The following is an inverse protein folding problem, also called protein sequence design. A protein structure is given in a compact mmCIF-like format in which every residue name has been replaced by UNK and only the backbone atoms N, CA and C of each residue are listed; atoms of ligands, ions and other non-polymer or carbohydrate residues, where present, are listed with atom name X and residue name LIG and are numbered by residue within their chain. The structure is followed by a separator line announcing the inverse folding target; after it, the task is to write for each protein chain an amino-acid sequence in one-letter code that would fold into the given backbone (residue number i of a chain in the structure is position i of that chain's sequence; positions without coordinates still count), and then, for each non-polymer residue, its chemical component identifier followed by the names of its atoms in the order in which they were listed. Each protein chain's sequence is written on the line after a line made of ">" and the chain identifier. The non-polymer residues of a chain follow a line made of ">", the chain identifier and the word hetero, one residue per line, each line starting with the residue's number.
data_IF_079824897734
#
_entry.id   IF_079824897734
#
_cell.length_a   1.000
_cell.length_b   1.000
_cell.length_c   1.000
_cell.angle_alpha   90.00
_cell.angle_beta   90.00
_cell.angle_gamma   90.00
#
_symmetry.space_group_name_H-M   'P 1'
#
loop_
_entity.id
_entity.type
_entity.pdbx_description
1 polymer ?
#
# COMPACT_ATOMS: atom_id res chain seq x y z
N UNK A 1 69.31 46.45 49.40
CA UNK A 1 68.33 47.40 48.90
C UNK A 1 67.72 46.02 48.23
N UNK A 2 66.36 45.51 48.13
CA UNK A 2 64.97 46.35 47.98
C UNK A 2 65.25 46.59 46.29
N UNK A 3 64.05 45.66 45.64
CA UNK A 3 62.75 45.80 45.85
C UNK A 3 62.45 44.82 45.05
N UNK A 4 61.26 44.02 44.96
CA UNK A 4 59.91 43.73 44.98
C UNK A 4 59.37 42.99 44.01
N UNK A 5 59.27 41.68 43.98
CA UNK A 5 58.03 40.86 43.11
C UNK A 5 56.81 41.41 42.97
N UNK A 6 56.23 42.00 41.84
CA UNK A 6 54.58 42.31 42.01
C UNK A 6 53.94 41.15 41.27
N UNK A 7 53.35 40.44 41.75
CA UNK A 7 52.67 39.36 41.77
C UNK A 7 51.31 40.03 41.08
N UNK A 8 50.71 39.98 39.66
CA UNK A 8 49.60 40.21 39.33
C UNK A 8 48.39 39.45 39.39
N UNK A 9 47.64 38.78 40.27
CA UNK A 9 46.75 37.97 40.42
C UNK A 9 45.31 38.41 39.38
N UNK A 10 45.32 38.22 38.67
CA UNK A 10 43.84 38.67 37.59
C UNK A 10 42.80 37.56 38.04
N UNK A 11 42.22 38.34 39.47
CA UNK A 11 40.63 37.89 39.99
C UNK A 11 39.91 38.39 38.97
N UNK A 12 39.34 38.11 37.89
CA UNK A 12 38.69 38.90 36.95
C UNK A 12 37.96 37.79 35.83
N UNK A 13 37.36 36.14 35.90
CA UNK A 13 36.30 35.77 35.03
C UNK A 13 35.92 34.72 35.76
N UNK A 14 35.36 34.80 37.16
CA UNK A 14 33.87 33.93 37.10
C UNK A 14 32.53 33.76 37.42
N UNK A 15 32.56 35.34 37.35
CA UNK A 15 30.88 35.27 37.07
C UNK A 15 30.23 35.09 35.97
N UNK A 16 30.88 35.13 34.60
CA UNK A 16 30.06 34.51 33.18
C UNK A 16 29.76 33.07 33.39
N UNK A 17 30.64 31.73 33.89
CA UNK A 17 30.14 30.84 33.38
C UNK A 17 29.60 30.31 34.34
N UNK A 18 29.07 30.81 35.38
CA UNK A 18 27.98 30.40 36.21
C UNK A 18 26.62 30.59 35.42
N UNK A 19 26.07 31.90 34.89
CA UNK A 19 24.99 32.14 33.80
C UNK A 19 25.17 30.99 32.61
N UNK A 20 26.46 30.72 31.47
CA UNK A 20 26.01 29.84 31.03
C UNK A 20 25.12 28.63 31.76
N UNK A 21 26.16 27.96 32.02
CA UNK A 21 25.70 26.52 33.13
C UNK A 21 24.31 26.93 33.47
N UNK A 22 23.94 27.83 34.35
CA UNK A 22 22.38 27.70 34.51
C UNK A 22 21.14 27.40 33.81
N UNK A 23 21.51 28.40 32.43
CA UNK A 23 20.83 28.71 31.13
C UNK A 23 21.09 27.55 30.58
N UNK A 24 21.95 26.23 30.28
CA UNK A 24 22.18 25.53 29.94
C UNK A 24 21.03 24.54 30.24
N UNK A 25 21.47 24.37 31.71
CA UNK A 25 20.28 23.12 32.63
C UNK A 25 19.25 23.48 33.24
N UNK A 26 18.83 24.91 32.49
CA UNK A 26 17.69 25.12 32.14
C UNK A 26 16.69 24.76 31.04
N UNK A 27 17.59 25.06 30.08
CA UNK A 27 17.30 24.64 28.84
C UNK A 27 17.22 22.97 28.88
N UNK A 28 17.99 22.48 29.11
CA UNK A 28 18.17 20.52 29.22
C UNK A 28 16.46 20.17 29.81
N UNK A 29 16.51 20.97 31.26
CA UNK A 29 15.35 20.68 32.48
C UNK A 29 14.09 21.20 31.41
N UNK A 30 14.02 21.94 30.95
CA UNK A 30 12.63 22.53 30.19
C UNK A 30 12.28 21.74 29.11
N UNK A 31 13.21 21.56 27.81
CA UNK A 31 13.02 20.81 26.51
C UNK A 31 12.89 19.00 26.62
N UNK A 32 13.82 18.73 27.87
CA UNK A 32 13.93 17.39 27.83
C UNK A 32 12.69 16.15 28.09
N UNK A 33 11.78 16.89 28.98
CA UNK A 33 10.42 16.19 29.50
C UNK A 33 9.23 15.80 27.85
N UNK A 34 9.39 17.37 27.57
CA UNK A 34 8.61 17.39 26.74
C UNK A 34 8.73 16.41 24.82
N UNK A 35 10.03 15.96 24.81
CA UNK A 35 10.52 15.07 24.14
C UNK A 35 10.26 13.43 24.53
N UNK A 36 10.08 13.48 25.83
CA UNK A 36 9.76 12.34 26.87
C UNK A 36 8.08 12.05 26.57
N UNK A 37 7.46 13.03 26.23
CA UNK A 37 5.95 13.45 26.47
C UNK A 37 5.40 13.14 25.07
N UNK A 38 6.24 13.15 24.34
CA UNK A 38 5.69 13.05 22.62
C UNK A 38 5.17 11.58 22.81
N UNK A 39 4.10 11.33 23.42
CA UNK A 39 3.25 10.02 22.85
C UNK A 39 3.12 9.82 21.76
N UNK A 40 3.84 8.60 20.82
CA UNK A 40 3.20 8.48 19.79
C UNK A 40 2.02 7.78 20.19
N UNK A 41 0.72 8.75 19.33
CA UNK A 41 -0.44 8.39 19.43
C UNK A 41 -0.61 7.26 17.89
N UNK A 42 -0.95 6.13 18.39
CA UNK A 42 -0.54 4.78 17.73
C UNK A 42 -2.36 4.78 17.12
N UNK A 43 -2.38 5.42 16.02
CA UNK A 43 -3.63 4.98 15.25
C UNK A 43 -3.99 4.21 14.87
N UNK A 44 -4.62 3.48 15.35
CA UNK A 44 -5.36 1.86 14.52
C UNK A 44 -6.94 2.28 13.93
N UNK A 45 -6.32 1.91 13.02
CA UNK A 45 -8.09 2.03 11.86
C UNK A 45 -8.17 0.71 11.21
N UNK A 46 -9.39 0.59 11.23
CA UNK A 46 -10.08 -0.63 10.63
C UNK A 46 -10.69 -0.13 9.50
N UNK A 47 -10.65 -1.01 8.10
CA UNK A 47 -11.57 -0.33 7.15
C UNK A 47 -12.76 -0.53 7.38
N UNK A 48 -13.55 0.35 7.17
CA UNK A 48 -15.06 0.16 6.98
C UNK A 48 -16.07 -0.62 6.34
N UNK A 49 -14.93 -1.51 5.52
CA UNK A 49 -15.67 -2.84 4.19
C UNK A 49 -14.54 -3.67 4.72
N UNK A 50 -14.86 -4.96 4.81
CA UNK A 50 -13.48 -5.77 4.52
C UNK A 50 -13.75 -6.43 2.87
N UNK A 51 -12.43 -5.92 1.93
CA UNK A 51 -12.52 -6.54 0.54
C UNK A 51 -12.73 -7.90 0.48
N UNK A 52 -13.69 -8.08 -0.86
CA UNK A 52 -14.07 -9.82 -0.67
C UNK A 52 -12.99 -10.58 -1.44
N UNK A 53 -12.73 -11.55 -1.27
CA UNK A 53 -12.10 -12.45 -1.62
C UNK A 53 -12.02 -13.20 -3.10
N UNK A 54 -10.74 -12.90 -3.51
CA UNK A 54 -11.00 -13.56 -5.15
C UNK A 54 -9.91 -14.15 -5.81
N UNK A 55 -9.89 -14.78 -6.78
CA UNK A 55 -8.13 -15.07 -7.43
C UNK A 55 -7.54 -14.49 -8.31
N UNK A 56 -6.24 -14.78 -7.82
CA UNK A 56 -5.24 -13.81 -8.34
C UNK A 56 -5.04 -14.05 -10.31
N UNK A 57 -5.43 -14.76 -10.98
CA UNK A 57 -5.41 -15.34 -12.22
C UNK A 57 -4.24 -15.17 -12.51
N UNK A 58 -3.59 -15.93 -12.57
CA UNK A 58 -2.27 -16.54 -13.07
C UNK A 58 -1.54 -15.82 -13.99
N UNK A 59 -1.22 -15.66 -14.81
CA UNK A 59 -0.38 -15.01 -15.71
C UNK A 59 -0.01 -16.50 -16.54
N UNK A 60 0.66 -17.16 -15.97
CA UNK A 60 1.27 -18.52 -16.63
C UNK A 60 0.43 -19.17 -17.22
N UNK A 61 -1.05 -19.11 -16.50
CA UNK A 61 -1.84 -20.06 -17.09
C UNK A 61 -3.09 -19.63 -17.75
N UNK A 62 -2.89 -18.30 -18.07
CA UNK A 62 -3.79 -17.31 -19.06
C UNK A 62 -5.30 -16.59 -18.63
N UNK A 63 -4.72 -16.73 -17.23
CA UNK A 63 -5.68 -16.10 -16.17
C UNK A 63 -7.21 -16.43 -16.92
N UNK A 64 -7.84 -15.58 -17.06
CA UNK A 64 -9.51 -15.15 -17.96
C UNK A 64 -9.26 -15.59 -19.11
N UNK A 65 -8.61 -15.70 -19.96
CA UNK A 65 -8.28 -16.35 -21.81
C UNK A 65 -8.80 -17.93 -21.76
N UNK A 66 -7.57 -18.66 -20.47
CA UNK A 66 -8.07 -19.80 -20.57
C UNK A 66 -9.15 -20.53 -19.44
N UNK A 67 -9.81 -19.87 -18.38
CA UNK A 67 -10.81 -19.97 -17.69
C UNK A 67 -10.45 -20.81 -16.54
N UNK A 68 -8.66 -20.95 -16.36
CA UNK A 68 -8.35 -21.78 -15.63
C UNK A 68 -8.08 -20.77 -13.83
N UNK A 69 -8.71 -21.70 -13.35
CA UNK A 69 -8.97 -21.08 -11.65
C UNK A 69 -10.29 -20.84 -11.65
N UNK A 70 -11.16 -20.98 -13.00
CA UNK A 70 -12.76 -20.92 -13.08
C UNK A 70 -13.67 -22.28 -13.56
N UNK A 71 -14.81 -22.14 -13.92
CA UNK A 71 -15.36 -23.59 -14.49
C UNK A 71 -14.76 -23.35 -15.95
N UNK A 72 -13.68 -23.31 -16.79
CA UNK A 72 -13.05 -23.50 -17.78
C UNK A 72 -13.84 -22.13 -18.96
N UNK A 73 -14.57 -23.31 -19.86
CA UNK A 73 -15.48 -22.83 -20.59
C UNK A 73 -17.32 -22.71 -20.27
N UNK A 74 -17.40 -21.34 -21.39
CA UNK A 74 -16.85 -20.34 -22.21
C UNK A 74 -15.92 -19.66 -21.33
N UNK A 75 -14.90 -18.98 -21.40
CA UNK A 75 -13.94 -17.89 -20.46
C UNK A 75 -14.78 -16.88 -20.26
N UNK A 76 -14.41 -15.90 -19.16
CA UNK A 76 -15.01 -14.85 -19.11
C UNK A 76 -15.00 -13.91 -19.92
N UNK A 77 -13.65 -14.16 -21.08
CA UNK A 77 -13.28 -12.92 -22.28
C UNK A 77 -14.39 -13.18 -23.19
N UNK A 78 -14.64 -15.00 -23.37
CA UNK A 78 -15.55 -15.50 -24.73
C UNK A 78 -17.01 -15.18 -24.12
N UNK A 79 -17.68 -15.28 -22.24
CA UNK A 79 -18.84 -14.26 -22.33
C UNK A 79 -18.92 -12.93 -22.80
N UNK A 80 -17.63 -11.89 -22.46
CA UNK A 80 -17.56 -10.74 -22.94
C UNK A 80 -17.94 -10.46 -24.30
N UNK A 81 -17.17 -11.18 -25.05
CA UNK A 81 -17.68 -11.38 -26.60
C UNK A 81 -19.47 -11.61 -27.40
N UNK A 82 -20.23 -12.22 -26.17
CA UNK A 82 -21.46 -12.47 -26.43
C UNK A 82 -22.22 -11.14 -25.83
N UNK A 83 -21.33 -9.88 -25.26
CA UNK A 83 -22.12 -8.94 -24.70
C UNK A 83 -21.58 -7.91 -25.83
N UNK A 84 -20.62 -8.00 -26.45
CA UNK A 84 -20.00 -7.04 -27.11
C UNK A 84 -18.76 -7.27 -28.30
N UNK A 85 -19.55 -7.65 -29.42
CA UNK A 85 -19.19 -8.41 -30.34
C UNK A 85 -17.90 -7.46 -31.42
N UNK A 86 -18.54 -6.26 -31.37
CA UNK A 86 -17.11 -5.35 -32.11
C UNK A 86 -16.44 -4.96 -31.22
N UNK A 87 -15.99 -4.91 -29.91
CA UNK A 87 -15.02 -4.75 -29.17
C UNK A 87 -14.57 -6.00 -28.67
N UNK A 88 -15.13 -7.11 -28.21
CA UNK A 88 -14.70 -7.84 -27.63
C UNK A 88 -13.10 -8.47 -27.92
N UNK A 89 -13.05 -9.04 -29.43
CA UNK A 89 -12.02 -9.22 -30.57
C UNK A 89 -10.71 -8.51 -29.78
N UNK A 90 -10.80 -7.22 -29.62
CA UNK A 90 -9.67 -6.57 -29.69
C UNK A 90 -9.05 -6.72 -27.95
N UNK A 91 -10.34 -6.85 -27.26
CA UNK A 91 -9.84 -6.79 -25.48
C UNK A 91 -9.47 -8.24 -25.75
N UNK A 92 -9.78 -9.20 -26.51
CA UNK A 92 -9.11 -10.45 -25.96
C UNK A 92 -7.89 -10.83 -26.21
N UNK A 93 -7.85 -10.14 -27.60
CA UNK A 93 -5.99 -10.31 -28.08
C UNK A 93 -5.01 -8.91 -27.16
N UNK A 94 -5.81 -7.65 -27.01
CA UNK A 94 -5.15 -6.75 -25.91
C UNK A 94 -4.49 -7.99 -24.80
N UNK A 95 -5.69 -8.68 -24.33
CA UNK A 95 -5.43 -9.49 -22.87
C UNK A 95 -4.54 -10.85 -22.85
N UNK A 96 -4.35 -10.94 -23.81
CA UNK A 96 -3.24 -12.37 -24.29
C UNK A 96 -2.16 -11.62 -24.24
N UNK A 97 -2.29 -10.43 -25.39
CA UNK A 97 -0.50 -9.46 -25.23
C UNK A 97 -0.40 -9.18 -24.10
N UNK A 98 -0.67 -8.60 -22.91
CA UNK A 98 -0.40 -8.13 -22.37
C UNK A 98 -0.51 -8.96 -20.84
N UNK A 99 -0.69 -9.70 -20.62
CA UNK A 99 -1.22 -10.75 -19.64
C UNK A 99 -1.04 -12.08 -19.41
N UNK A 100 -1.05 -12.54 -20.79
CA UNK A 100 -0.81 -14.79 -21.19
C UNK A 100 0.97 -14.62 -20.76
N UNK A 101 1.44 -14.81 -20.23
CA UNK A 101 3.38 -15.26 -20.06
C UNK A 101 2.79 -16.42 -19.86
N UNK A 102 2.74 -17.43 -20.67
CA UNK A 102 3.44 -19.13 -20.35
C UNK A 102 4.32 -19.31 -19.66
N UNK A 103 5.49 -18.78 -19.60
CA UNK A 103 7.03 -18.61 -19.51
C UNK A 103 7.14 -18.01 -18.57
N UNK A 104 5.97 -17.15 -17.63
CA UNK A 104 6.58 -15.88 -16.64
C UNK A 104 6.20 -17.07 -15.50
N UNK A 105 6.20 -15.98 -14.44
CA UNK A 105 6.97 -16.64 -13.17
C UNK A 105 5.31 -17.04 -12.45
N UNK A 106 5.47 -18.74 -11.60
CA UNK A 106 3.93 -18.74 -11.24
C UNK A 106 3.36 -17.76 -10.43
N UNK A 107 3.59 -16.82 -9.87
CA UNK A 107 2.62 -16.27 -8.96
C UNK A 107 2.90 -14.33 -9.47
N UNK A 108 3.16 -14.61 -10.92
CA UNK A 108 2.27 -13.29 -11.66
C UNK A 108 1.08 -13.35 -11.74
N UNK A 109 0.24 -12.26 -12.08
CA UNK A 109 -1.14 -12.28 -12.22
C UNK A 109 -1.76 -10.73 -12.00
N UNK A 110 -2.79 -10.84 -12.02
CA UNK A 110 -3.74 -9.74 -12.08
C UNK A 110 -3.99 -9.71 -10.22
N UNK A 111 -3.61 -9.78 -9.40
CA UNK A 111 -3.47 -9.55 -7.60
C UNK A 111 -3.89 -8.16 -7.32
N UNK A 112 -2.91 -7.28 -7.98
CA UNK A 112 -3.05 -5.44 -8.38
C UNK A 112 -4.51 -5.28 -8.54
N UNK A 113 -5.03 -5.53 -9.78
CA UNK A 113 -6.36 -5.46 -10.21
C UNK A 113 -7.31 -6.19 -9.06
N UNK A 114 -7.19 -6.79 -9.01
CA UNK A 114 -8.07 -7.58 -7.81
C UNK A 114 -8.11 -6.98 -6.13
N UNK A 115 -7.41 -6.34 -6.11
CA UNK A 115 -7.27 -5.64 -4.94
C UNK A 115 -7.40 -4.22 -4.64
N UNK A 116 -7.84 -3.44 -6.07
CA UNK A 116 -8.18 -2.55 -6.50
C UNK A 116 -9.80 -2.82 -6.62
N UNK A 117 -10.67 -3.60 -7.27
CA UNK A 117 -11.69 -4.45 -7.32
C UNK A 117 -11.99 -4.25 -5.75
N UNK A 118 -11.23 -5.39 -5.06
CA UNK A 118 -11.80 -5.88 -3.97
C UNK A 118 -12.22 -4.84 -2.63
N UNK A 119 -11.38 -3.42 -2.91
CA UNK A 119 -11.25 -2.20 -2.07
C UNK A 119 -12.47 -1.26 -3.00
N UNK A 120 -13.02 -1.07 -3.90
CA UNK A 120 -13.30 -0.42 -4.41
C UNK A 120 -15.21 -0.39 -4.54
N UNK A 121 -15.48 -1.99 -5.20
CA UNK A 121 -16.78 -2.58 -5.72
C UNK A 121 -17.18 -3.15 -4.56
N UNK A 122 -18.53 -3.51 -4.23
CA UNK A 122 -19.02 -3.94 -3.71
C UNK A 122 -19.39 -5.81 -3.91
N UNK A 123 -19.28 -6.71 -3.06
CA UNK A 123 -18.92 -7.88 -3.68
C UNK A 123 -20.39 -8.53 -4.25
N UNK A 124 -19.79 -9.00 -5.01
CA UNK A 124 -20.95 -9.94 -6.10
C UNK A 124 -21.65 -10.95 -5.17
N UNK A 125 -23.07 -10.40 -4.90
CA UNK A 125 -23.84 -11.68 -3.73
C UNK A 125 -24.14 -12.91 -4.27
N UNK A 126 -24.61 -12.06 -5.20
CA UNK A 126 -25.86 -13.19 -6.05
C UNK A 126 -25.57 -13.24 -7.86
N UNK A 127 -25.53 -14.29 -8.64
CA UNK A 127 -25.63 -14.73 -9.77
C UNK A 127 -26.49 -14.08 -10.23
N UNK A 128 -26.82 -13.83 -11.73
CA UNK A 128 -27.36 -13.30 -12.51
C UNK A 128 -27.70 -14.01 -14.72
N UNK A 129 -28.41 -13.06 -15.05
CA UNK A 129 -28.35 -13.34 -16.50
C UNK A 129 -28.00 -12.33 -17.05
N UNK A 130 -26.77 -12.44 -17.92
CA UNK A 130 -26.83 -10.83 -18.72
C UNK A 130 -27.11 -11.45 -20.55
N UNK A 131 -28.07 -10.89 -21.14
CA UNK A 131 -28.43 -11.42 -22.45
C UNK A 131 -28.15 -12.74 -22.97
N UNK A 132 -29.29 -13.24 -21.84
CA UNK A 132 -29.30 -14.99 -21.99
C UNK A 132 -27.91 -15.55 -21.36
N UNK A 133 -26.82 -15.27 -21.44
CA UNK A 133 -25.75 -15.80 -20.63
C UNK A 133 -25.82 -15.85 -19.27
N UNK A 134 -25.31 -16.86 -18.59
CA UNK A 134 -25.35 -16.98 -17.19
C UNK A 134 -24.56 -16.75 -16.52
N UNK A 135 -24.49 -15.72 -15.18
CA UNK A 135 -22.92 -15.26 -15.10
C UNK A 135 -23.33 -15.30 -13.33
N UNK A 136 -22.38 -16.47 -13.08
CA UNK A 136 -22.15 -17.01 -11.68
C UNK A 136 -21.22 -15.75 -10.92
N UNK A 137 -21.02 -15.64 -9.67
CA UNK A 137 -20.35 -15.18 -8.57
C UNK A 137 -19.13 -14.65 -9.12
N UNK A 138 -18.37 -16.11 -9.48
CA UNK A 138 -17.08 -15.99 -10.10
C UNK A 138 -16.78 -15.26 -11.14
N UNK A 139 -17.73 -15.06 -11.99
CA UNK A 139 -17.26 -14.20 -13.55
C UNK A 139 -17.62 -12.70 -12.66
N UNK A 140 -18.83 -12.52 -12.39
CA UNK A 140 -18.81 -11.13 -11.82
C UNK A 140 -17.38 -10.68 -10.92
N UNK A 141 -16.96 -11.43 -10.29
CA UNK A 141 -15.55 -11.22 -10.02
C UNK A 141 -14.42 -11.27 -10.40
N UNK A 142 -14.33 -11.27 -11.58
CA UNK A 142 -13.27 -10.96 -13.14
C UNK A 142 -13.98 -9.54 -14.12
N UNK A 143 -14.72 -8.99 -13.57
CA UNK A 143 -14.56 -7.49 -14.02
C UNK A 143 -14.59 -6.10 -12.89
#
# INVERSE_FOLDING_TARGET
>A
MLSTLHGHLSFGSMKMKVSVMFVQCLCVFFFFPAVLLSATEKEVYEADMIPWSGYWWPSRLGGMHTGVGYRGHPTVLQKLEGISSSQSAAVTSWYVQNFFKPDGEAWFGLCHAWALAAAHEPEPTRGGYFVESPWGLGIKKHF
#
